data_IF_998640957091
#
_entry.id   IF_998640957091
#
_cell.length_a   1.000
_cell.length_b   1.000
_cell.length_c   1.000
_cell.angle_alpha   90.00
_cell.angle_beta   90.00
_cell.angle_gamma   90.00
#
_symmetry.space_group_name_H-M   'P 1'
#
loop_
_entity.id
_entity.type
_entity.pdbx_description
1 polymer ?
#
# COMPACT_ATOMS: atom_id res chain seq x y z
N UNK A 1 23.71 1.34 -8.00
CA UNK A 1 25.27 1.27 -8.22
C UNK A 1 25.73 2.64 -7.86
N UNK A 2 26.28 2.68 -6.56
CA UNK A 2 26.66 4.75 -6.56
C UNK A 2 27.99 4.39 -6.84
N UNK A 3 28.25 5.58 -7.68
CA UNK A 3 29.62 5.49 -8.59
C UNK A 3 30.41 7.40 -7.94
N UNK A 4 31.38 7.51 -7.66
CA UNK A 4 32.34 8.70 -7.40
C UNK A 4 33.78 8.92 -7.62
N UNK A 5 34.01 9.55 -7.97
CA UNK A 5 35.45 9.78 -8.18
C UNK A 5 36.69 10.10 -7.09
N UNK A 6 35.69 10.14 -5.95
CA UNK A 6 36.27 10.08 -4.19
C UNK A 6 36.60 8.69 -4.33
N UNK A 7 38.09 8.66 -3.89
CA UNK A 7 38.32 7.07 -3.33
C UNK A 7 38.36 6.66 -2.24
N UNK A 8 38.43 7.84 -2.00
CA UNK A 8 38.22 7.45 -0.25
C UNK A 8 37.01 7.38 0.38
N UNK A 9 35.97 8.28 -0.35
CA UNK A 9 34.51 7.91 0.03
C UNK A 9 34.06 6.62 -0.53
N UNK A 10 34.27 6.19 -1.31
CA UNK A 10 34.20 4.64 -2.17
C UNK A 10 34.99 3.72 -1.14
N UNK A 11 35.70 3.50 -0.65
CA UNK A 11 36.89 3.14 0.30
C UNK A 11 35.70 2.57 1.64
N UNK A 12 35.56 4.13 2.14
CA UNK A 12 34.66 3.86 3.43
C UNK A 12 33.15 3.20 3.41
N UNK A 13 32.79 3.57 2.32
CA UNK A 13 31.49 2.89 1.62
C UNK A 13 31.59 1.56 1.33
N UNK A 14 32.89 0.93 0.68
CA UNK A 14 33.16 -0.82 0.43
C UNK A 14 32.87 -1.33 2.08
N UNK A 15 34.26 -1.05 2.95
CA UNK A 15 33.91 -1.05 4.17
C UNK A 15 32.37 -1.87 4.72
N UNK A 16 31.87 -0.49 4.97
CA UNK A 16 30.14 -0.12 5.77
C UNK A 16 29.19 -1.26 4.87
N UNK A 17 29.57 -1.29 3.50
CA UNK A 17 28.31 -1.96 3.16
C UNK A 17 28.42 -3.20 3.11
N UNK A 18 27.32 -4.08 3.36
CA UNK A 18 27.00 -5.57 4.05
C UNK A 18 27.90 -6.16 2.73
N UNK A 19 28.23 -7.37 2.82
CA UNK A 19 28.78 -8.15 1.81
C UNK A 19 27.47 -8.70 0.88
N UNK A 20 26.42 -9.06 1.65
CA UNK A 20 24.99 -9.59 0.56
C UNK A 20 24.05 -8.24 0.91
N UNK A 21 24.20 -7.39 0.35
CA UNK A 21 23.03 -6.31 -0.07
C UNK A 21 22.42 -6.58 -1.01
N UNK A 22 22.56 -6.88 -2.47
CA UNK A 22 21.88 -7.62 -3.40
C UNK A 22 21.27 -8.93 -2.93
N UNK A 23 20.57 -9.71 -3.13
CA UNK A 23 20.27 -11.34 -3.27
C UNK A 23 20.45 -11.65 -4.70
N UNK A 24 20.65 -12.88 -5.17
CA UNK A 24 21.21 -13.27 -6.65
C UNK A 24 19.42 -13.07 -7.23
N UNK A 25 18.08 -13.15 -6.39
CA UNK A 25 16.84 -12.53 -7.04
C UNK A 25 17.12 -11.36 -7.68
N UNK A 26 17.02 -10.08 -6.41
CA UNK A 26 17.83 -8.27 -7.05
C UNK A 26 18.31 -8.49 -8.22
N UNK A 27 19.50 -8.94 -8.16
CA UNK A 27 20.23 -8.82 -9.67
C UNK A 27 20.03 -9.06 -10.32
N UNK A 28 19.27 -10.61 -10.90
CA UNK A 28 18.73 -11.05 -11.49
C UNK A 28 17.56 -10.40 -12.55
N UNK A 29 16.84 -9.98 -11.64
CA UNK A 29 15.70 -8.76 -11.51
C UNK A 29 16.53 -7.32 -12.34
N UNK A 30 17.39 -7.04 -11.93
CA UNK A 30 17.84 -5.78 -12.50
C UNK A 30 18.60 -6.24 -13.50
N UNK A 31 19.10 -7.20 -13.87
CA UNK A 31 19.42 -7.46 -15.36
C UNK A 31 18.87 -7.39 -16.21
N UNK A 32 17.80 -7.80 -16.02
CA UNK A 32 16.25 -8.03 -17.00
C UNK A 32 15.49 -7.14 -17.06
N UNK A 33 15.55 -6.27 -15.94
CA UNK A 33 14.26 -4.97 -15.96
C UNK A 33 14.43 -4.21 -17.54
N UNK A 34 15.73 -3.97 -17.99
CA UNK A 34 15.03 -2.90 -19.27
C UNK A 34 14.69 -3.35 -20.21
N UNK A 35 14.33 -4.79 -20.34
CA UNK A 35 13.49 -5.75 -21.07
C UNK A 35 12.26 -5.97 -21.10
N UNK A 36 11.76 -5.45 -19.69
CA UNK A 36 10.30 -5.35 -19.04
C UNK A 36 9.77 -3.96 -18.75
N UNK A 37 10.70 -3.00 -19.39
CA UNK A 37 10.72 -1.30 -19.01
C UNK A 37 9.33 -1.23 -19.49
N UNK A 38 9.03 -1.19 -20.53
CA UNK A 38 7.74 -0.94 -21.05
C UNK A 38 6.69 -1.18 -20.38
N UNK A 39 6.31 -2.36 -19.97
CA UNK A 39 5.09 -3.17 -19.52
C UNK A 39 5.19 -2.70 -18.05
N UNK A 40 6.48 -2.60 -17.30
CA UNK A 40 6.62 -2.05 -16.00
C UNK A 40 6.23 -0.25 -16.04
N UNK A 41 6.35 0.34 -16.84
CA UNK A 41 6.00 1.70 -17.22
C UNK A 41 4.29 2.07 -17.25
N UNK A 42 3.30 1.24 -18.13
CA UNK A 42 2.44 0.66 -18.13
C UNK A 42 1.79 0.51 -16.86
N UNK A 43 2.57 -0.71 -16.27
CA UNK A 43 1.54 -1.13 -14.96
C UNK A 43 1.57 -0.06 -14.01
N UNK A 44 2.43 0.83 -13.98
CA UNK A 44 2.53 2.41 -12.91
C UNK A 44 1.47 3.00 -13.27
N UNK A 45 1.27 3.18 -14.66
CA UNK A 45 0.14 4.50 -14.84
C UNK A 45 -1.15 3.49 -14.54
N UNK A 46 -1.59 2.66 -15.12
CA UNK A 46 -2.61 1.43 -14.10
C UNK A 46 -2.86 1.67 -12.78
N UNK A 47 -1.43 1.73 -11.86
CA UNK A 47 -2.23 1.34 -10.58
C UNK A 47 -1.75 3.17 -10.51
N UNK A 48 -1.69 4.34 -11.27
CA UNK A 48 -1.74 5.31 -10.71
C UNK A 48 -3.47 5.73 -10.66
N UNK A 49 -3.98 5.54 -12.21
CA UNK A 49 -5.61 5.46 -12.15
C UNK A 49 -6.56 4.68 -11.10
N UNK A 50 -5.96 3.43 -10.82
CA UNK A 50 -6.57 2.13 -9.82
C UNK A 50 -6.44 3.07 -8.77
N UNK A 51 -5.68 3.76 -8.55
CA UNK A 51 -5.06 4.14 -6.95
C UNK A 51 -6.04 5.84 -7.09
N UNK A 52 -6.30 6.19 -7.66
CA UNK A 52 -7.05 7.68 -7.97
C UNK A 52 -8.80 7.30 -7.54
N UNK A 53 -9.09 6.20 -8.24
CA UNK A 53 -10.49 5.67 -8.22
C UNK A 53 -10.54 5.24 -7.18
N UNK A 54 -9.67 4.38 -6.13
CA UNK A 54 -9.67 3.72 -4.74
C UNK A 54 -9.84 4.95 -3.51
N UNK A 55 -9.03 5.65 -3.96
CA UNK A 55 -9.30 7.12 -2.80
C UNK A 55 -10.49 7.70 -2.85
N UNK A 56 -11.09 8.09 -4.23
CA UNK A 56 -12.31 8.87 -4.14
C UNK A 56 -13.48 7.97 -3.69
N UNK A 57 -13.71 6.71 -4.04
CA UNK A 57 -14.75 5.53 -3.63
C UNK A 57 -14.29 5.83 -1.88
N UNK A 58 -13.31 5.44 -1.40
CA UNK A 58 -13.04 5.40 0.38
C UNK A 58 -13.68 6.91 0.61
N UNK A 59 -13.24 8.28 -0.09
CA UNK A 59 -13.89 9.39 0.52
C UNK A 59 -14.80 9.51 0.50
N UNK A 60 -16.08 8.66 -0.08
CA UNK A 60 -17.22 8.51 0.24
C UNK A 60 -18.13 7.56 1.29
N UNK A 61 -16.68 6.98 2.44
CA UNK A 61 -17.03 5.77 3.25
C UNK A 61 -17.08 6.77 4.59
N UNK A 62 -18.01 7.30 5.60
CA UNK A 62 -18.50 8.28 6.16
C UNK A 62 -17.49 8.00 7.28
N UNK A 63 -17.08 6.97 7.98
CA UNK A 63 -16.10 6.28 8.95
C UNK A 63 -14.61 6.28 8.38
N UNK A 64 -14.55 6.71 6.78
CA UNK A 64 -13.26 6.82 6.69
C UNK A 64 -12.65 7.91 6.03
N UNK A 65 -11.43 8.58 6.25
CA UNK A 65 -10.50 9.22 5.50
C UNK A 65 -9.20 9.37 5.16
N UNK A 66 -9.57 8.77 3.79
CA UNK A 66 -7.99 8.04 3.07
C UNK A 66 -6.90 9.43 2.94
N UNK A 67 -5.58 9.34 3.29
CA UNK A 67 -4.63 10.10 3.21
C UNK A 67 -4.29 10.04 1.71
N UNK A 68 -3.80 11.17 1.11
CA UNK A 68 -2.49 10.92 -0.21
C UNK A 68 -1.84 10.57 0.12
N UNK A 69 -1.90 9.64 -0.93
CA UNK A 69 -1.18 8.05 -1.58
C UNK A 69 -0.08 8.57 -2.96
N UNK A 70 0.91 8.10 -2.88
CA UNK A 70 1.97 7.86 -4.03
C UNK A 70 2.49 6.52 -3.96
N UNK A 71 2.09 5.65 -2.69
CA UNK A 71 2.58 4.05 -2.95
C UNK A 71 1.27 3.53 -3.69
N UNK A 72 1.43 2.00 -3.71
CA UNK A 72 0.73 1.00 -4.12
C UNK A 72 -0.65 0.46 -3.01
N UNK A 73 -0.96 1.34 -2.29
CA UNK A 73 -1.91 1.43 -0.93
C UNK A 73 -2.07 2.46 -0.44
N UNK A 74 -3.56 2.71 0.14
CA UNK A 74 -3.65 4.19 0.53
C UNK A 74 -3.71 3.52 2.10
N UNK A 75 -3.69 4.97 2.80
CA UNK A 75 -3.74 4.60 4.49
C UNK A 75 -5.01 5.84 4.71
N UNK A 76 -5.84 5.06 5.48
CA UNK A 76 -7.34 5.67 5.93
C UNK A 76 -7.10 5.59 7.21
N UNK A 77 -7.71 7.51 8.03
CA UNK A 77 -7.73 7.18 9.35
C UNK A 77 -9.28 7.02 9.50
N UNK A 78 -9.23 6.03 10.57
CA UNK A 78 -10.53 6.16 11.01
C UNK A 78 -11.12 6.92 11.84
N UNK A 79 -12.36 7.37 11.43
CA UNK A 79 -13.42 7.92 12.57
C UNK A 79 -13.86 7.58 13.39
N UNK A 80 -14.82 8.59 14.42
CA UNK A 80 -15.22 8.04 15.63
C UNK A 80 -16.19 7.25 15.22
N UNK A 81 -16.90 6.08 15.99
CA UNK A 81 -17.63 5.24 16.02
C UNK A 81 -17.38 3.82 15.67
N UNK A 82 -15.99 3.71 15.31
CA UNK A 82 -15.39 2.79 15.06
C UNK A 82 -13.69 2.33 15.22
N UNK A 83 -13.53 0.97 15.57
CA UNK A 83 -12.01 0.98 15.07
C UNK A 83 -11.68 0.11 14.54
N UNK A 84 -10.43 0.37 14.11
CA UNK A 84 -9.48 -0.28 12.65
C UNK A 84 -9.66 -1.56 12.94
N UNK A 85 -9.80 -2.65 14.38
CA UNK A 85 -9.66 -3.82 14.33
C UNK A 85 -11.13 -4.46 13.61
N UNK A 86 -12.26 -3.96 14.57
CA UNK A 86 -13.66 -4.11 14.06
C UNK A 86 -13.49 -3.92 12.59
N UNK A 87 -13.22 -3.08 12.05
CA UNK A 87 -12.85 -2.62 10.25
C UNK A 87 -12.67 -3.99 9.63
N UNK A 88 -11.47 -4.03 10.18
CA UNK A 88 -10.61 -5.00 9.32
C UNK A 88 -10.84 -6.65 10.11
N UNK A 89 -11.33 -6.77 11.12
CA UNK A 89 -12.31 -8.27 11.35
C UNK A 89 -13.57 -8.38 10.72
N UNK A 90 -14.49 -7.44 10.66
CA UNK A 90 -15.25 -7.47 9.61
C UNK A 90 -14.97 -7.77 8.32
N UNK A 91 -13.99 -7.39 7.41
CA UNK A 91 -14.05 -7.39 6.37
C UNK A 91 -13.58 -8.93 6.07
N UNK A 92 -12.77 -9.43 7.24
CA UNK A 92 -12.32 -10.74 7.05
C UNK A 92 -13.25 -11.96 7.01
N UNK A 93 -14.41 -11.77 7.56
CA UNK A 93 -15.63 -12.63 6.98
C UNK A 93 -15.75 -12.86 5.62
N UNK A 94 -15.34 -11.75 4.98
CA UNK A 94 -15.76 -11.73 3.55
C UNK A 94 -14.30 -11.80 2.57
N UNK A 95 -13.59 -12.76 2.94
CA UNK A 95 -12.44 -13.04 2.53
C UNK A 95 -11.15 -11.46 1.97
N UNK A 96 -11.56 -10.35 2.51
CA UNK A 96 -10.76 -9.44 2.20
C UNK A 96 -9.83 -8.70 3.37
N UNK A 97 -8.68 -9.08 3.32
CA UNK A 97 -7.84 -8.47 4.05
C UNK A 97 -6.82 -7.17 3.81
N UNK A 98 -7.09 -6.42 5.39
CA UNK A 98 -6.51 -5.04 5.17
C UNK A 98 -5.62 -5.10 6.63
N UNK A 99 -4.71 -4.07 6.47
CA UNK A 99 -3.59 -4.16 7.32
C UNK A 99 -4.11 -2.86 8.87
N UNK A 100 -4.47 -3.45 9.82
CA UNK A 100 -4.31 -2.66 11.07
C UNK A 100 -3.25 -1.62 11.39
N UNK A 101 -3.05 -1.01 11.14
CA UNK A 101 -2.24 0.29 11.73
C UNK A 101 -1.83 0.28 13.59
N UNK A 102 -3.28 0.04 14.30
CA UNK A 102 -3.07 1.04 15.63
C UNK A 102 -1.90 0.34 16.43
N UNK A 103 -1.23 -0.26 16.07
CA UNK A 103 0.34 -0.93 17.06
C UNK A 103 1.42 -0.31 16.28
N UNK A 104 1.09 0.53 15.57
CA UNK A 104 2.16 1.06 14.20
C UNK A 104 2.45 2.91 14.97
N UNK A 105 1.08 2.97 15.44
CA UNK A 105 1.11 4.60 15.07
C UNK A 105 0.74 5.08 16.59
N UNK A 106 1.47 5.44 17.57
CA UNK A 106 1.34 5.75 18.96
C UNK A 106 0.83 7.29 18.85
N UNK A 107 -0.04 8.15 17.89
CA UNK A 107 -0.79 9.04 18.28
C UNK A 107 -2.14 9.43 18.70
N UNK A 108 -2.94 8.29 19.66
CA UNK A 108 -4.03 8.51 19.87
C UNK A 108 -5.11 7.87 18.89
N UNK A 109 -4.92 8.23 17.36
CA UNK A 109 -5.48 7.56 16.50
C UNK A 109 -5.82 6.49 15.96
N UNK A 110 -6.37 5.75 15.15
CA UNK A 110 -6.65 4.44 14.61
C UNK A 110 -6.63 4.93 12.89
N UNK A 111 -6.09 3.76 12.22
CA UNK A 111 -5.62 3.70 10.59
C UNK A 111 -5.49 2.14 10.21
N UNK A 112 -5.82 2.46 9.02
CA UNK A 112 -6.10 0.97 8.15
C UNK A 112 -5.14 1.76 6.70
N UNK A 113 -4.55 0.42 6.43
CA UNK A 113 -3.88 0.17 5.14
C UNK A 113 -4.88 -0.80 4.27
N UNK A 114 -4.86 -0.31 3.10
CA UNK A 114 -5.58 -1.03 1.92
C UNK A 114 -4.88 -0.82 0.89
N UNK A 115 -4.50 -2.07 0.42
CA UNK A 115 -3.52 -2.27 -0.77
C UNK A 115 -4.55 -1.88 -2.03
N UNK A 116 -3.55 -1.22 -2.69
CA UNK A 116 -4.65 -0.93 -4.10
C UNK A 116 -4.30 -2.21 -4.94
N UNK A 117 -5.45 -2.69 -5.86
CA UNK A 117 -6.29 -3.72 -6.24
C UNK A 117 -6.23 -3.55 -7.87
N UNK A 118 -6.83 -4.34 -8.52
CA UNK A 118 -7.17 -4.12 -9.69
C UNK A 118 -8.85 -3.41 -9.99
N UNK A 119 -9.63 -3.47 -10.47
CA UNK A 119 -11.10 -2.58 -10.20
C UNK A 119 -11.97 -3.22 -9.84
N UNK A 120 -12.22 -4.51 -9.77
CA UNK A 120 -12.68 -5.48 -9.23
C UNK A 120 -12.68 -6.16 -7.60
N UNK A 121 -11.39 -6.07 -7.55
CA UNK A 121 -11.11 -6.32 -5.93
C UNK A 121 -11.33 -4.78 -4.85
N UNK A 122 -11.09 -3.98 -5.73
CA UNK A 122 -11.42 -2.58 -5.28
C UNK A 122 -13.02 -2.34 -4.75
N UNK A 123 -13.79 -2.73 -5.85
CA UNK A 123 -15.20 -2.88 -5.72
C UNK A 123 -15.91 -3.44 -5.12
N UNK A 124 -15.29 -4.83 -4.78
CA UNK A 124 -15.75 -5.56 -3.61
C UNK A 124 -15.50 -5.19 -2.19
N UNK A 125 -14.37 -4.57 -1.57
CA UNK A 125 -13.78 -3.76 -1.00
C UNK A 125 -14.75 -2.56 -0.76
N UNK A 126 -14.95 -1.30 -1.30
CA UNK A 126 -16.01 -0.76 -1.57
C UNK A 126 -17.05 -1.00 -0.93
N UNK A 127 -18.02 -1.90 -1.95
CA UNK A 127 -18.93 -2.61 -1.67
C UNK A 127 -19.20 -2.96 0.18
N UNK A 128 -18.36 -3.79 0.55
CA UNK A 128 -18.20 -4.30 1.78
C UNK A 128 -18.52 -3.14 2.67
N UNK A 129 -17.16 -1.92 2.54
CA UNK A 129 -17.18 -1.07 3.04
C UNK A 129 -18.46 0.06 3.61
N UNK A 130 -18.73 0.39 2.30
CA UNK A 130 -20.65 1.16 2.53
C UNK A 130 -21.67 -0.15 2.66
N UNK A 131 -21.44 -1.41 2.59
CA UNK A 131 -22.61 -1.90 3.67
C UNK A 131 -22.39 -1.74 5.25
N UNK A 132 -21.26 -1.75 5.63
CA UNK A 132 -20.82 -1.64 7.26
C UNK A 132 -21.03 0.17 7.36
N UNK A 133 -21.53 0.90 6.85
CA UNK A 133 -21.36 2.37 6.82
C UNK A 133 -23.10 2.45 6.85
N UNK A 134 -23.84 1.63 6.01
CA UNK A 134 -25.40 1.56 6.09
C UNK A 134 -25.86 0.75 7.19
N UNK A 135 -25.38 0.32 8.24
CA UNK A 135 -25.73 -0.58 9.07
C UNK A 135 -26.27 -2.33 8.80
N UNK A 136 -25.90 -2.16 7.80
CA UNK A 136 -26.18 -3.53 6.96
C UNK A 136 -25.44 -4.70 7.16
N UNK A 137 -25.53 -5.82 7.73
CA UNK A 137 -24.53 -6.61 7.29
C UNK A 137 -24.37 -6.93 6.43
N UNK A 138 -22.72 -6.80 6.09
CA UNK A 138 -22.11 -6.66 4.44
C UNK A 138 -22.40 -8.31 4.18
N UNK A 139 -23.49 -8.68 2.67
CA UNK A 139 -23.68 -9.72 2.20
C UNK A 139 -22.55 -10.47 1.77
#
# INVERSE_FOLDING_TARGET
VLASSDEAAIALLKKEAPIWNINSFGEFFMQNSEKYKKDYRESLKKLAADRSGLIKELSSVSFLRPIPSQANYVMCEVMEGRTSREIACELLKHDIFIKDLTSKLHNGRQYVRIAVRNGEDNLRLIAALKAMADGAEAL
#
